data_IF_762602723585
#
_entry.id   IF_762602723585
#
_cell.length_a   1.000
_cell.length_b   1.000
_cell.length_c   1.000
_cell.angle_alpha   90.00
_cell.angle_beta   90.00
_cell.angle_gamma   90.00
#
_symmetry.space_group_name_H-M   'P 1'
#
loop_
_entity.id
_entity.type
_entity.pdbx_description
1 polymer ?
#
# COMPACT_ATOMS: atom_id res chain seq x y z
N UNK A 1 21.41 31.57 4.79
CA UNK A 1 19.76 31.20 5.05
C UNK A 1 18.57 31.96 4.31
N UNK A 2 18.80 31.97 2.97
CA UNK A 2 17.78 32.89 1.90
C UNK A 2 17.11 31.48 1.17
N UNK A 3 17.05 30.45 1.01
CA UNK A 3 16.28 29.07 0.60
C UNK A 3 15.20 29.44 1.06
N UNK A 4 14.22 29.80 2.16
CA UNK A 4 13.13 29.82 3.02
C UNK A 4 11.76 30.03 2.64
N UNK A 5 11.88 31.23 1.75
CA UNK A 5 11.24 31.75 1.29
C UNK A 5 9.89 31.73 0.45
N UNK A 6 10.36 30.57 -0.66
CA UNK A 6 9.65 30.49 -1.57
C UNK A 6 8.92 28.65 -1.14
N UNK A 7 7.87 28.71 -0.15
CA UNK A 7 7.39 27.95 0.23
C UNK A 7 5.70 27.97 -0.83
N UNK A 8 5.27 26.90 -1.17
CA UNK A 8 4.08 27.04 -1.95
C UNK A 8 3.59 26.52 -0.67
N UNK A 9 2.47 28.08 -1.27
CA UNK A 9 1.56 28.35 0.21
C UNK A 9 0.52 27.07 0.11
N UNK A 10 -0.11 26.58 1.21
CA UNK A 10 -0.58 25.23 1.02
C UNK A 10 -1.91 25.82 1.64
N UNK A 11 -3.28 26.01 1.59
CA UNK A 11 -4.21 26.46 1.61
C UNK A 11 -4.66 25.38 2.88
N UNK A 12 -4.40 25.81 4.04
CA UNK A 12 -5.04 25.07 5.27
C UNK A 12 -6.48 24.82 5.60
N UNK A 13 -7.00 26.37 5.06
CA UNK A 13 -8.44 25.96 5.69
C UNK A 13 -9.28 27.46 5.16
N UNK A 14 -10.61 27.80 4.93
CA UNK A 14 -11.11 28.77 4.70
C UNK A 14 -12.05 29.34 5.78
N UNK A 15 -12.46 30.63 6.55
CA UNK A 15 -13.01 30.80 7.35
C UNK A 15 -14.12 32.07 6.80
N UNK A 16 -15.32 31.31 6.72
CA UNK A 16 -16.33 32.62 6.37
C UNK A 16 -16.90 33.49 7.47
N UNK A 17 -16.95 34.76 7.56
CA UNK A 17 -17.37 35.39 8.38
C UNK A 17 -18.88 36.49 7.73
N UNK A 18 -19.68 36.51 8.86
CA UNK A 18 -21.26 37.20 8.39
C UNK A 18 -21.68 36.35 7.44
N UNK A 19 -22.05 34.96 8.14
CA UNK A 19 -22.88 33.94 7.42
C UNK A 19 -24.41 34.69 7.23
N UNK A 20 -24.87 34.82 6.17
CA UNK A 20 -26.43 35.39 6.19
C UNK A 20 -27.36 35.32 4.47
N UNK A 21 -28.51 34.88 5.09
CA UNK A 21 -29.44 34.30 3.77
C UNK A 21 -30.12 36.08 3.72
N UNK A 22 -29.66 37.22 3.24
CA UNK A 22 -30.20 38.11 2.93
C UNK A 22 -31.18 38.44 1.48
N UNK A 23 -32.38 38.54 1.24
CA UNK A 23 -32.97 38.44 0.35
C UNK A 23 -33.19 39.99 -0.43
N UNK A 24 -32.58 40.80 -0.22
CA UNK A 24 -32.31 42.43 -0.28
C UNK A 24 -31.17 43.45 0.10
N UNK A 25 -30.23 43.62 -0.34
CA UNK A 25 -29.61 44.80 0.11
C UNK A 25 -29.98 45.79 1.41
N UNK A 26 -30.94 45.92 1.48
CA UNK A 26 -31.60 47.09 2.15
C UNK A 26 -32.73 46.85 3.59
N UNK A 27 -32.86 45.69 3.82
CA UNK A 27 -33.42 45.34 5.07
C UNK A 27 -33.00 44.86 6.04
N UNK A 28 -32.29 45.75 7.39
CA UNK A 28 -31.64 45.09 8.61
C UNK A 28 -33.45 44.67 9.03
N UNK A 29 -32.89 43.92 10.07
CA UNK A 29 -34.28 43.36 10.74
C UNK A 29 -35.02 41.72 10.15
N UNK A 30 -34.56 40.56 10.38
CA UNK A 30 -35.10 39.50 10.95
C UNK A 30 -33.64 38.53 11.33
N UNK A 31 -33.48 37.96 12.56
CA UNK A 31 -32.66 37.49 12.97
C UNK A 31 -31.76 36.74 11.78
N UNK A 32 -30.73 36.48 11.80
CA UNK A 32 -29.83 35.69 10.55
C UNK A 32 -30.00 34.25 11.05
N UNK A 33 -31.00 33.71 9.85
CA UNK A 33 -30.84 32.28 9.68
C UNK A 33 -29.55 32.07 9.07
N UNK A 34 -28.77 30.94 10.33
CA UNK A 34 -27.64 30.00 9.68
C UNK A 34 -27.88 29.10 8.75
N UNK A 35 -27.61 28.70 7.69
CA UNK A 35 -27.92 27.52 6.53
C UNK A 35 -26.79 26.68 6.90
N UNK A 36 -27.23 25.82 6.40
CA UNK A 36 -26.08 24.50 5.91
C UNK A 36 -25.23 25.14 4.99
N UNK A 37 -23.90 25.17 5.16
CA UNK A 37 -22.98 25.82 3.90
C UNK A 37 -22.13 24.79 3.64
N UNK A 38 -21.89 24.74 2.43
CA UNK A 38 -20.50 24.08 1.77
C UNK A 38 -19.79 25.33 0.98
N UNK A 39 -18.42 24.89 0.47
CA UNK A 39 -17.44 25.51 -0.04
C UNK A 39 -16.97 24.84 -1.35
N UNK A 40 -17.40 25.49 -2.13
CA UNK A 40 -16.54 25.09 -3.69
C UNK A 40 -15.69 25.32 -4.53
N UNK A 41 -14.64 25.34 -4.62
CA UNK A 41 -13.41 25.86 -5.01
C UNK A 41 -13.40 25.84 -6.74
N UNK A 42 -13.62 26.45 -7.23
CA UNK A 42 -13.59 26.49 -8.83
C UNK A 42 -12.29 26.69 -9.71
N UNK A 43 -11.63 26.17 -10.76
CA UNK A 43 -10.88 26.91 -11.71
C UNK A 43 -11.19 28.19 -12.36
N UNK A 44 -10.81 29.11 -13.33
CA UNK A 44 -11.57 29.57 -13.86
C UNK A 44 -12.57 29.32 -14.87
N UNK A 45 -12.04 27.85 -15.54
CA UNK A 45 -13.15 27.52 -16.62
C UNK A 45 -14.03 26.18 -15.82
N UNK A 46 -14.36 26.73 -14.69
CA UNK A 46 -15.53 26.43 -14.06
C UNK A 46 -15.52 24.41 -13.53
N UNK A 47 -13.82 24.31 -13.99
CA UNK A 47 -14.24 23.26 -13.39
C UNK A 47 -13.87 23.02 -11.57
N UNK A 48 -14.85 22.13 -11.02
CA UNK A 48 -15.07 21.81 -9.64
C UNK A 48 -13.38 21.07 -8.97
N UNK A 49 -12.25 22.09 -8.73
CA UNK A 49 -11.39 21.41 -7.84
C UNK A 49 -11.57 20.76 -6.30
N UNK A 50 -12.53 21.56 -5.77
CA UNK A 50 -12.70 20.68 -4.18
C UNK A 50 -13.77 21.19 -3.86
N UNK A 51 -14.73 20.55 -3.05
CA UNK A 51 -16.15 20.68 -2.61
C UNK A 51 -16.13 20.23 -1.00
N UNK A 52 -15.83 21.02 0.04
CA UNK A 52 -15.59 21.17 1.55
C UNK A 52 -17.25 20.22 1.73
N UNK A 53 -17.00 19.17 2.91
CA UNK A 53 -18.30 18.84 3.78
C UNK A 53 -19.44 20.20 3.95
N UNK A 54 -20.83 19.66 3.89
CA UNK A 54 -21.37 20.67 4.65
C UNK A 54 -21.29 20.93 6.34
N UNK A 55 -20.97 22.36 6.56
CA UNK A 55 -21.60 22.33 8.14
C UNK A 55 -22.63 23.13 8.53
N UNK A 56 -23.03 22.92 9.52
CA UNK A 56 -24.10 23.77 10.44
C UNK A 56 -23.91 24.31 11.75
N UNK A 57 -24.59 25.75 11.77
CA UNK A 57 -23.68 26.38 12.78
C UNK A 57 -22.52 27.45 12.40
N UNK A 58 -22.29 28.13 13.14
CA UNK A 58 -22.84 29.20 14.29
C UNK A 58 -22.81 30.58 13.38
N UNK A 59 -23.28 31.91 13.84
CA UNK A 59 -23.61 32.94 13.18
C UNK A 59 -22.08 34.47 13.14
N UNK A 60 -20.75 33.88 13.59
CA UNK A 60 -20.09 34.11 13.51
C UNK A 60 -18.58 34.25 13.12
N UNK A 61 -18.91 32.24 12.53
CA UNK A 61 -18.24 32.39 11.66
C UNK A 61 -17.76 30.45 11.21
N UNK A 62 -17.94 30.13 10.39
CA UNK A 62 -17.81 28.93 9.57
C UNK A 62 -16.28 28.35 9.03
N UNK A 63 -15.46 27.69 9.66
CA UNK A 63 -14.23 27.38 9.60
C UNK A 63 -13.98 25.73 8.97
N UNK A 64 -13.66 25.96 7.43
CA UNK A 64 -13.18 24.91 6.86
C UNK A 64 -11.82 24.53 6.84
N UNK A 65 -11.59 23.14 8.16
CA UNK A 65 -10.58 23.01 8.27
C UNK A 65 -10.13 22.07 7.41
N UNK A 66 -8.59 21.14 6.79
CA UNK A 66 -8.40 20.22 6.24
C UNK A 66 -8.56 20.24 4.64
N UNK A 67 -8.78 21.61 4.03
CA UNK A 67 -8.73 21.50 2.37
C UNK A 67 -7.32 20.47 1.96
N UNK A 68 -7.47 19.50 0.52
CA UNK A 68 -6.73 19.00 0.20
C UNK A 68 -5.92 19.67 0.04
N UNK A 69 -4.70 19.32 -0.41
CA UNK A 69 -3.56 20.38 -1.32
C UNK A 69 -3.76 20.23 -3.13
N UNK A 70 -4.39 21.54 -3.16
CA UNK A 70 -5.11 21.13 -4.81
C UNK A 70 -3.80 21.20 -5.57
N UNK A 71 -3.81 20.49 -6.55
CA UNK A 71 -2.79 19.89 -7.84
C UNK A 71 -2.55 21.26 -8.61
N UNK A 72 -2.59 21.92 -8.25
CA UNK A 72 -2.66 23.23 -9.77
C UNK A 72 -2.01 24.67 -8.91
N UNK A 73 -0.82 24.50 -9.36
CA UNK A 73 -0.57 25.97 -9.29
C UNK A 73 -0.82 27.81 -9.85
N UNK A 74 -2.27 26.85 -9.89
CA UNK A 74 -3.02 28.05 -10.35
C UNK A 74 -3.17 29.65 -9.38
N UNK A 75 -2.91 30.80 -10.18
CA UNK A 75 -2.80 31.94 -9.22
C UNK A 75 -4.73 32.45 -9.09
N UNK A 76 -5.03 32.07 -9.79
CA UNK A 76 -6.61 32.36 -9.68
C UNK A 76 -7.69 31.31 -9.55
N UNK A 77 -8.22 31.83 -8.41
CA UNK A 77 -9.58 30.18 -8.31
C UNK A 77 -10.83 31.29 -8.11
N UNK A 78 -12.45 30.33 -8.26
CA UNK A 78 -13.21 31.22 -7.86
C UNK A 78 -13.56 30.35 -6.87
N UNK A 79 -14.32 31.16 -6.05
CA UNK A 79 -15.08 30.67 -4.61
C UNK A 79 -16.69 30.82 -4.56
N UNK A 80 -17.04 29.68 -4.73
CA UNK A 80 -18.47 29.89 -4.49
C UNK A 80 -18.68 29.29 -3.05
N UNK A 81 -19.49 30.00 -2.84
CA UNK A 81 -20.43 29.91 -1.35
C UNK A 81 -21.53 28.92 -1.46
N UNK A 82 -21.56 27.81 -1.44
CA UNK A 82 -23.22 27.52 -1.79
C UNK A 82 -23.98 27.11 0.03
N UNK A 83 -25.64 27.64 0.08
CA UNK A 83 -26.43 27.75 0.97
C UNK A 83 -27.49 27.06 0.11
N UNK A 84 -28.02 25.90 1.98
CA UNK A 84 -29.08 25.54 1.96
C UNK A 84 -30.14 26.09 2.47
N UNK A 85 -31.27 26.38 1.14
CA UNK A 85 -32.49 27.41 1.34
C UNK A 85 -33.41 26.60 2.81
N UNK A 86 -33.71 26.93 3.83
CA UNK A 86 -34.52 27.04 4.54
C UNK A 86 -35.95 26.80 4.35
N UNK A 87 -36.50 25.42 4.21
CA UNK A 87 -38.17 25.00 4.03
C UNK A 87 -38.83 26.23 3.95
N UNK A 88 -38.57 26.91 5.19
CA UNK A 88 -39.80 28.52 5.15
C UNK A 88 -39.50 29.37 4.33
N UNK A 89 -38.77 29.19 3.94
CA UNK A 89 -38.89 30.55 2.75
C UNK A 89 -39.10 29.81 0.94
N UNK A 90 -39.31 28.45 1.10
CA UNK A 90 -39.97 28.46 -0.39
C UNK A 90 -41.27 28.00 -0.50
N UNK A 91 -41.72 28.77 -1.40
CA UNK A 91 -43.24 29.09 -1.51
C UNK A 91 -44.08 28.16 -2.29
N UNK A 92 -43.05 26.73 -2.42
CA UNK A 92 -43.43 25.32 -2.81
C UNK A 92 -42.89 23.91 -1.94
N UNK A 93 -44.12 22.98 -1.77
CA UNK A 93 -43.43 21.87 -1.18
C UNK A 93 -42.68 20.78 -1.66
N UNK A 94 -41.51 21.48 -2.10
CA UNK A 94 -40.56 20.21 -2.01
C UNK A 94 -39.30 19.63 -1.25
N UNK A 95 -39.98 18.41 -1.35
CA UNK A 95 -39.27 17.40 -0.13
C UNK A 95 -38.23 17.72 -0.13
N UNK A 96 -37.13 18.32 -0.92
CA UNK A 96 -36.33 18.46 -1.13
C UNK A 96 -35.48 19.40 -0.57
N UNK A 97 -34.05 19.42 -0.03
CA UNK A 97 -33.34 20.68 0.42
C UNK A 97 -32.86 21.30 -0.81
N UNK A 98 -33.31 22.47 -1.25
CA UNK A 98 -32.85 23.26 -2.21
C UNK A 98 -31.77 24.22 -1.85
N UNK A 99 -30.67 23.98 -2.71
CA UNK A 99 -29.17 24.71 -2.88
C UNK A 99 -28.84 26.01 -3.13
N UNK A 100 -28.64 27.04 -3.12
CA UNK A 100 -28.51 28.04 -3.66
C UNK A 100 -27.05 28.84 -3.24
N UNK A 101 -26.42 29.41 -4.58
CA UNK A 101 -25.11 29.92 -4.44
C UNK A 101 -25.22 31.57 -3.59
N UNK A 102 -24.90 31.15 -2.57
CA UNK A 102 -24.19 32.82 -1.75
C UNK A 102 -23.87 33.36 -2.08
N UNK A 103 -22.49 33.21 -2.72
CA UNK A 103 -21.54 33.84 -3.22
C UNK A 103 -20.79 34.04 -3.81
N UNK A 104 -20.06 34.11 -4.83
CA UNK A 104 -19.03 33.97 -5.76
C UNK A 104 -18.14 34.77 -5.67
N UNK A 105 -17.03 34.60 -5.16
CA UNK A 105 -15.87 35.31 -5.73
C UNK A 105 -14.69 34.96 -6.87
N UNK A 106 -14.24 35.61 -7.42
CA UNK A 106 -12.89 35.17 -7.95
C UNK A 106 -11.80 35.94 -7.30
N UNK A 107 -11.34 34.88 -6.77
CA UNK A 107 -9.92 35.50 -6.01
C UNK A 107 -8.47 34.92 -6.59
N UNK A 108 -7.88 35.89 -7.24
CA UNK A 108 -6.28 36.15 -7.49
C UNK A 108 -5.64 35.82 -6.24
N UNK A 109 -4.85 34.68 -5.71
CA UNK A 109 -3.43 34.65 -5.09
C UNK A 109 -2.60 35.22 -4.87
N UNK A 110 -2.19 35.89 -5.82
CA UNK A 110 -1.15 37.01 -6.16
C UNK A 110 -1.61 38.42 -5.70
N UNK A 111 -2.59 38.57 -5.41
CA UNK A 111 -3.38 40.13 -4.45
C UNK A 111 -4.00 40.18 -3.50
N UNK A 112 -3.41 38.86 -2.66
CA UNK A 112 -3.94 38.78 -1.53
C UNK A 112 -3.71 39.81 0.09
N UNK A 113 -4.00 40.18 0.31
CA UNK A 113 -3.67 41.30 1.64
C UNK A 113 -3.46 40.14 3.48
N UNK A 114 -2.88 40.66 4.01
CA UNK A 114 -2.44 39.79 4.83
C UNK A 114 -3.37 40.35 5.60
N UNK A 115 -4.26 39.82 6.72
CA UNK A 115 -5.02 39.91 8.10
C UNK A 115 -4.07 39.90 8.95
N UNK A 116 -3.78 41.16 9.95
CA UNK A 116 -2.74 41.42 10.73
C UNK A 116 -3.86 41.14 11.65
N UNK A 117 -3.31 40.09 12.49
CA UNK A 117 -4.12 39.92 13.69
C UNK A 117 -3.47 39.79 14.74
N UNK A 118 -3.90 40.94 15.89
CA UNK A 118 -3.60 40.75 16.74
C UNK A 118 -4.44 40.24 18.42
N UNK A 119 -5.72 40.05 17.09
CA UNK A 119 -6.42 39.26 18.02
C UNK A 119 -8.06 38.28 17.30
N UNK A 120 -7.68 37.43 17.58
CA UNK A 120 -8.60 36.01 16.76
C UNK A 120 -9.91 36.29 17.14
N UNK A 121 -10.36 37.16 18.02
CA UNK A 121 -11.78 37.39 18.46
C UNK A 121 -12.62 38.57 17.65
N UNK A 122 -11.91 39.80 17.16
CA UNK A 122 -12.13 41.02 16.38
C UNK A 122 -11.61 41.20 15.05
N UNK A 123 -11.84 40.00 14.29
CA UNK A 123 -11.99 40.44 13.09
C UNK A 123 -13.67 40.78 12.57
N UNK A 124 -13.82 41.97 12.35
CA UNK A 124 -15.12 42.65 11.74
C UNK A 124 -14.58 43.06 10.48
N UNK A 125 -15.39 42.41 9.26
CA UNK A 125 -15.45 43.01 7.83
C UNK A 125 -16.23 44.25 8.25
N UNK A 126 -15.79 45.24 6.98
CA UNK A 126 -16.26 46.37 7.14
C UNK A 126 -18.08 46.16 7.10
N UNK A 127 -18.44 47.29 8.02
CA UNK A 127 -20.14 47.40 8.48
C UNK A 127 -20.43 47.62 7.11
N UNK A 128 -21.29 45.77 6.96
CA UNK A 128 -21.88 45.63 5.38
C UNK A 128 -21.69 44.78 4.42
N UNK A 129 -20.58 44.25 4.71
CA UNK A 129 -20.29 43.24 4.01
C UNK A 129 -20.68 41.33 4.81
N UNK A 130 -21.40 40.72 4.24
CA UNK A 130 -22.09 39.85 4.36
C UNK A 130 -21.03 38.41 3.66
N UNK A 131 -20.93 37.21 4.12
CA UNK A 131 -20.21 35.66 3.34
C UNK A 131 -18.95 36.29 3.24
N UNK A 132 -18.41 37.19 3.53
CA UNK A 132 -16.55 37.34 3.69
C UNK A 132 -15.62 35.96 3.53
N UNK A 133 -14.68 35.14 2.62
CA UNK A 133 -13.96 34.01 3.05
C UNK A 133 -12.68 34.77 2.95
N UNK A 134 -12.22 34.33 4.31
CA UNK A 134 -10.55 34.64 4.62
C UNK A 134 -10.27 32.69 4.73
N UNK A 135 -9.03 33.28 3.95
CA UNK A 135 -8.39 32.25 3.82
C UNK A 135 -7.07 31.99 4.77
N UNK A 136 -6.65 30.63 5.21
CA UNK A 136 -5.72 30.29 6.16
C UNK A 136 -4.71 29.65 5.57
N UNK A 137 -3.71 29.92 5.60
CA UNK A 137 -1.97 29.87 5.01
C UNK A 137 -1.14 29.32 6.04
N UNK A 138 -0.34 28.40 5.68
CA UNK A 138 0.90 27.84 6.68
C UNK A 138 1.51 29.07 7.32
N UNK A 139 1.39 30.00 6.63
CA UNK A 139 2.40 31.34 7.41
C UNK A 139 1.26 32.67 7.79
N UNK A 140 0.37 32.56 7.43
CA UNK A 140 -0.77 33.54 8.10
C UNK A 140 -2.15 33.61 7.50
N UNK A 141 -2.85 34.14 7.87
CA UNK A 141 -4.31 34.59 7.73
C UNK A 141 -4.03 35.39 5.98
N UNK A 142 -4.94 35.12 5.48
CA UNK A 142 -4.90 36.38 4.07
C UNK A 142 -6.59 36.33 3.72
N UNK A 143 -7.14 37.98 3.44
CA UNK A 143 -7.95 38.25 3.02
C UNK A 143 -7.91 38.71 1.31
N UNK A 144 -9.40 39.45 1.04
CA UNK A 144 -9.41 39.81 0.09
C UNK A 144 -9.08 41.25 0.42
N UNK A 145 -8.39 42.19 -0.79
CA UNK A 145 -7.74 43.73 -0.69
C UNK A 145 -9.59 44.41 -0.45
N UNK A 146 -9.43 45.00 0.58
CA UNK A 146 -11.04 46.02 0.78
C UNK A 146 -11.85 45.73 1.35
N UNK A 147 -11.75 44.56 2.43
CA UNK A 147 -12.41 44.11 3.01
C UNK A 147 -12.38 44.07 4.56
N UNK A 148 -11.57 44.47 4.77
CA UNK A 148 -10.70 44.69 6.44
C UNK A 148 -10.11 46.06 6.51
N UNK A 149 -10.73 46.76 7.96
CA UNK A 149 -9.95 47.89 8.10
C UNK A 149 -8.60 47.63 8.26
N UNK A 150 -7.31 48.03 7.81
CA UNK A 150 -6.17 48.75 8.40
C UNK A 150 -6.32 50.32 8.92
N UNK A 151 -5.53 49.93 10.00
CA UNK A 151 -5.45 50.90 11.46
C UNK A 151 -4.78 51.91 9.96
N UNK A 152 -4.64 53.33 9.83
CA UNK A 152 -3.81 54.01 8.92
C UNK A 152 -2.64 54.35 9.69
N UNK A 153 -1.64 53.83 8.97
CA UNK A 153 -0.87 54.44 8.98
C UNK A 153 1.01 53.87 8.52
N UNK A 154 1.49 54.54 7.00
CA UNK A 154 2.64 54.93 6.97
C UNK A 154 3.53 53.72 5.44
N UNK A 155 3.13 54.96 4.37
CA UNK A 155 4.34 54.27 3.40
C UNK A 155 3.76 53.42 2.57
N UNK A 156 3.28 54.00 1.15
CA UNK A 156 2.95 52.62 0.27
C UNK A 156 4.79 52.68 0.04
N UNK A 157 5.63 51.36 0.10
CA UNK A 157 5.93 51.01 -0.89
C UNK A 157 5.87 50.52 -2.21
N UNK A 158 6.22 50.88 -3.47
CA UNK A 158 5.71 51.07 -4.81
C UNK A 158 6.28 49.20 -4.96
N UNK A 159 4.90 48.42 -5.30
CA UNK A 159 4.56 46.86 -5.37
C UNK A 159 5.48 46.65 -6.60
N UNK A 160 6.76 46.72 -6.83
CA UNK A 160 7.60 46.11 -7.91
C UNK A 160 6.84 45.20 -8.12
N UNK A 161 6.46 44.65 -9.56
CA UNK A 161 6.25 43.48 -10.05
C UNK A 161 7.52 42.04 -9.98
N UNK A 162 7.40 42.21 -8.92
CA UNK A 162 8.85 41.11 -8.98
C UNK A 162 8.97 40.07 -10.14
N UNK A 163 9.49 40.30 -10.88
CA UNK A 163 10.12 39.75 -12.48
C UNK A 163 10.23 38.08 -11.95
N UNK A 164 9.53 37.66 -13.23
CA UNK A 164 10.01 35.50 -13.32
C UNK A 164 10.28 34.64 -13.17
N UNK A 165 9.81 33.54 -13.40
CA UNK A 165 10.16 32.60 -12.71
C UNK A 165 11.51 32.38 -12.82
N UNK A 166 11.87 31.58 -12.20
CA UNK A 166 13.46 31.45 -12.00
C UNK A 166 13.70 30.09 -12.93
N UNK A 167 14.50 29.68 -13.61
CA UNK A 167 14.86 28.54 -14.49
C UNK A 167 14.49 27.34 -13.53
N UNK A 168 15.05 27.37 -12.44
CA UNK A 168 15.16 26.31 -11.35
C UNK A 168 13.65 25.63 -11.22
N UNK A 169 12.69 26.83 -11.09
CA UNK A 169 11.69 26.65 -10.53
C UNK A 169 11.07 26.62 -11.49
N UNK A 170 10.89 26.63 -12.93
CA UNK A 170 10.18 26.26 -14.37
C UNK A 170 10.75 24.04 -14.16
N UNK A 171 12.33 24.24 -13.88
CA UNK A 171 12.40 22.57 -14.21
C UNK A 171 12.03 21.93 -13.01
N UNK A 172 11.59 22.35 -12.10
CA UNK A 172 11.36 21.98 -10.61
C UNK A 172 9.29 21.35 -11.09
N UNK A 173 8.96 22.46 -11.41
CA UNK A 173 7.34 22.20 -12.04
C UNK A 173 7.13 21.06 -13.15
N UNK A 174 8.93 21.31 -14.24
CA UNK A 174 8.85 20.04 -15.41
C UNK A 174 8.97 18.64 -14.71
N UNK A 175 9.33 18.55 -13.90
CA UNK A 175 9.86 17.50 -13.11
C UNK A 175 8.78 16.83 -11.93
N UNK A 176 8.07 17.60 -11.57
CA UNK A 176 6.58 17.04 -10.78
C UNK A 176 5.38 17.00 -12.11
N UNK A 177 5.35 17.78 -12.98
CA UNK A 177 4.32 17.50 -13.85
C UNK A 177 4.73 16.05 -14.43
N UNK A 178 6.14 15.63 -15.21
CA UNK A 178 6.90 14.55 -15.43
C UNK A 178 6.57 13.22 -14.06
N UNK A 179 6.32 13.66 -13.25
CA UNK A 179 6.29 12.17 -12.03
C UNK A 179 4.50 12.21 -11.73
N UNK A 180 3.70 13.01 -12.57
CA UNK A 180 2.81 13.11 -12.64
C UNK A 180 1.93 12.40 -13.78
N UNK A 181 2.96 12.32 -14.88
CA UNK A 181 2.47 11.55 -15.57
C UNK A 181 2.65 10.56 -15.78
N UNK A 182 3.99 10.05 -15.11
CA UNK A 182 4.06 8.32 -14.71
C UNK A 182 3.53 8.17 -13.50
N UNK A 183 3.01 8.97 -12.75
CA UNK A 183 2.10 8.09 -11.53
C UNK A 183 0.45 8.12 -12.49
N UNK A 184 0.18 8.79 -13.50
CA UNK A 184 -1.30 8.52 -14.29
C UNK A 184 -1.01 7.21 -15.22
N UNK A 185 0.42 6.51 -15.43
CA UNK A 185 0.76 5.38 -16.55
C UNK A 185 0.76 4.32 -15.60
N UNK A 186 1.23 4.74 -14.50
CA UNK A 186 1.33 3.54 -13.63
C UNK A 186 0.02 3.25 -12.74
N UNK A 187 -1.38 3.98 -12.78
CA UNK A 187 -2.30 4.03 -12.39
C UNK A 187 -2.91 3.61 -13.65
N UNK A 188 -2.88 3.65 -14.51
CA UNK A 188 -3.64 3.39 -15.89
C UNK A 188 -3.02 1.64 -16.04
N UNK A 189 -1.54 1.43 -15.83
CA UNK A 189 -1.17 -0.58 -16.03
C UNK A 189 -1.95 -1.05 -14.99
N UNK A 190 -2.39 -0.40 -13.61
CA UNK A 190 -3.05 -0.93 -12.40
C UNK A 190 -4.36 -1.13 -12.72
N UNK A 191 -4.86 -0.13 -13.44
CA UNK A 191 -6.08 -0.35 -13.87
C UNK A 191 -6.45 -1.10 -14.62
N UNK A 192 -5.70 -1.58 -15.85
CA UNK A 192 -4.95 -2.93 -16.38
C UNK A 192 -5.42 -4.13 -16.37
N UNK A 193 -4.14 -3.93 -15.09
CA UNK A 193 -3.91 -5.07 -13.98
C UNK A 193 -5.47 -5.93 -13.30
N UNK A 194 -6.06 -4.76 -12.81
CA UNK A 194 -7.16 -5.15 -12.25
C UNK A 194 -8.40 -5.82 -13.17
N UNK A 195 -8.23 -4.79 -14.27
CA UNK A 195 -9.33 -5.39 -15.33
C UNK A 195 -8.99 -7.29 -15.66
N UNK A 196 -7.66 -7.36 -15.64
CA UNK A 196 -7.03 -8.66 -16.20
C UNK A 196 -7.25 -9.80 -14.72
N UNK A 197 -7.20 -9.25 -13.80
CA UNK A 197 -7.51 -9.93 -12.79
C UNK A 197 -9.30 -10.11 -12.81
N UNK A 198 -9.83 -9.08 -12.70
CA UNK A 198 -11.58 -9.03 -12.79
C UNK A 198 -11.60 -10.38 -13.92
N UNK A 199 -11.22 -11.50 -14.04
CA UNK A 199 -12.11 -12.38 -15.11
C UNK A 199 -13.70 -12.01 -15.27
N UNK A 200 -13.86 -11.95 -16.65
CA UNK A 200 -14.99 -10.86 -17.11
C UNK A 200 -16.38 -12.17 -16.75
N UNK A 201 -16.34 -13.54 -16.50
CA UNK A 201 -16.59 -14.26 -15.52
C UNK A 201 -16.81 -14.71 -14.61
N UNK A 202 -17.43 -14.74 -13.13
CA UNK A 202 -17.60 -15.59 -11.96
C UNK A 202 -17.74 -17.05 -12.65
N UNK A 203 -16.95 -17.93 -12.64
CA UNK A 203 -16.79 -19.35 -12.98
C UNK A 203 -18.28 -18.97 -12.12
N UNK A 204 -19.15 -19.14 -12.50
CA UNK A 204 -20.57 -19.90 -11.82
C UNK A 204 -20.15 -21.19 -11.20
N UNK A 205 -19.96 -22.09 -10.18
CA UNK A 205 -19.90 -23.12 -9.99
C UNK A 205 -21.26 -23.49 -10.63
N UNK A 206 -20.89 -24.33 -11.80
CA UNK A 206 -21.83 -25.25 -12.11
C UNK A 206 -22.86 -25.45 -11.34
N UNK A 207 -24.21 -25.23 -11.66
CA UNK A 207 -25.32 -25.64 -10.63
C UNK A 207 -25.38 -27.07 -10.91
N UNK A 208 -25.06 -27.75 -12.00
CA UNK A 208 -25.18 -29.12 -12.56
C UNK A 208 -24.22 -29.97 -11.48
N UNK A 209 -23.11 -29.16 -11.36
CA UNK A 209 -22.25 -29.71 -10.31
C UNK A 209 -22.21 -30.07 -8.54
N UNK A 210 -23.42 -29.01 -8.57
CA UNK A 210 -23.47 -28.98 -7.04
C UNK A 210 -25.02 -30.10 -7.05
N UNK A 211 -25.68 -30.21 -7.98
CA UNK A 211 -26.91 -30.89 -8.60
C UNK A 211 -26.40 -32.49 -8.19
N UNK A 212 -24.79 -32.51 -9.36
CA UNK A 212 -24.99 -33.76 -9.13
C UNK A 212 -23.69 -34.41 -7.82
N UNK A 213 -23.16 -33.69 -7.15
CA UNK A 213 -22.72 -33.81 -5.99
C UNK A 213 -23.77 -34.08 -4.71
N UNK A 214 -24.91 -33.51 -4.63
CA UNK A 214 -26.13 -33.52 -4.24
C UNK A 214 -26.95 -35.15 -4.50
N UNK A 215 -27.09 -35.35 -5.91
CA UNK A 215 -27.82 -37.05 -5.77
C UNK A 215 -26.21 -38.02 -5.35
N UNK A 216 -25.00 -37.85 -5.79
CA UNK A 216 -24.00 -38.52 -5.32
C UNK A 216 -24.28 -38.69 -3.63
N UNK A 217 -24.19 -37.92 -3.17
CA UNK A 217 -24.33 -38.28 -1.41
C UNK A 217 -25.69 -38.45 -1.14
N UNK A 218 -26.86 -38.06 -1.67
CA UNK A 218 -28.43 -39.04 -2.17
C UNK A 218 -27.84 -40.97 -1.68
N UNK A 219 -27.49 -41.23 -3.12
CA UNK A 219 -27.15 -42.10 -3.09
C UNK A 219 -25.80 -42.69 -2.14
N UNK A 220 -25.34 -42.43 -1.65
CA UNK A 220 -24.33 -42.73 -0.62
C UNK A 220 -25.19 -43.00 0.60
N UNK A 221 -26.19 -42.16 0.76
CA UNK A 221 -27.27 -42.35 2.12
C UNK A 221 -27.80 -43.68 1.85
N UNK A 222 -28.65 -44.28 0.68
CA UNK A 222 -29.45 -44.88 0.58
C UNK A 222 -28.71 -46.42 0.76
N UNK A 223 -27.02 -46.14 0.18
CA UNK A 223 -26.31 -47.60 0.61
C UNK A 223 -26.02 -47.72 2.29
N UNK A 224 -25.87 -46.35 2.76
CA UNK A 224 -25.92 -46.97 4.10
C UNK A 224 -27.06 -47.34 4.83
N UNK A 225 -28.21 -46.77 4.30
CA UNK A 225 -29.43 -47.31 4.84
C UNK A 225 -29.58 -49.04 4.48
N UNK A 226 -29.41 -49.48 3.36
CA UNK A 226 -29.44 -50.71 3.17
C UNK A 226 -28.73 -51.57 3.81
N UNK A 227 -27.37 -51.30 3.99
CA UNK A 227 -26.43 -51.50 4.87
C UNK A 227 -27.17 -52.29 5.91
N UNK A 228 -27.20 -50.99 6.88
CA UNK A 228 -27.90 -51.03 8.05
C UNK A 228 -29.13 -51.77 8.23
N UNK A 229 -29.60 -51.63 7.01
CA UNK A 229 -31.18 -52.67 7.29
C UNK A 229 -30.40 -54.39 7.08
N UNK A 230 -29.43 -54.68 6.13
CA UNK A 230 -28.69 -55.98 5.61
C UNK A 230 -28.33 -56.31 7.02
N UNK A 231 -27.56 -55.43 7.87
CA UNK A 231 -27.09 -55.74 9.50
C UNK A 231 -27.87 -56.13 10.53
N UNK A 232 -29.02 -54.99 10.65
CA UNK A 232 -30.39 -55.46 11.40
C UNK A 232 -30.96 -56.81 11.28
N UNK A 233 -31.09 -57.44 9.47
CA UNK A 233 -31.96 -58.82 9.15
C UNK A 233 -30.72 -59.97 9.75
N UNK A 234 -29.31 -59.26 9.65
CA UNK A 234 -28.50 -60.09 9.82
C UNK A 234 -28.47 -60.45 11.69
N UNK A 235 -29.04 -59.36 12.58
CA UNK A 235 -29.11 -59.56 13.91
C UNK A 235 -30.22 -59.98 14.34
N UNK A 236 -31.37 -60.47 13.53
CA UNK A 236 -32.28 -60.96 13.74
C UNK A 236 -32.45 -62.50 13.16
N UNK A 237 -31.63 -62.96 11.97
CA UNK A 237 -31.55 -64.12 11.94
C UNK A 237 -29.85 -64.75 12.61
N UNK A 238 -30.27 -64.61 13.77
CA UNK A 238 -29.07 -65.01 14.37
C UNK A 238 -28.27 -66.17 14.07
N UNK A 239 -26.98 -65.81 13.43
CA UNK A 239 -26.01 -66.86 12.73
C UNK A 239 -25.31 -67.64 13.91
N UNK A 240 -25.79 -68.76 14.78
CA UNK A 240 -24.73 -69.62 15.25
C UNK A 240 -23.78 -69.74 14.60
N UNK A 241 -22.04 -68.92 14.84
CA UNK A 241 -21.05 -69.36 14.06
C UNK A 241 -20.15 -69.52 15.54
N UNK A 242 -19.31 -70.60 15.65
CA UNK A 242 -18.29 -71.01 16.08
C UNK A 242 -17.37 -70.44 16.66
N UNK A 243 -16.52 -70.04 17.84
CA UNK A 243 -15.21 -69.30 18.07
C UNK A 243 -14.74 -70.35 17.30
N UNK A 244 -13.70 -69.75 16.45
CA UNK A 244 -12.49 -70.46 15.79
C UNK A 244 -11.37 -69.57 16.78
N UNK A 245 -10.62 -70.19 17.58
CA UNK A 245 -9.47 -69.91 18.58
C UNK A 245 -8.41 -69.69 17.23
N UNK A 246 -8.28 -68.13 16.94
CA UNK A 246 -7.40 -67.22 16.40
C UNK A 246 -7.77 -65.74 17.10
N UNK A 247 -7.17 -65.35 18.68
CA UNK A 247 -7.29 -64.62 19.42
C UNK A 247 -5.90 -64.41 19.60
N UNK A 248 -4.87 -64.35 18.54
CA UNK A 248 -3.51 -64.03 18.45
C UNK A 248 -3.60 -62.74 17.03
N UNK A 249 -3.04 -61.41 17.39
CA UNK A 249 -3.15 -60.10 16.84
C UNK A 249 -3.89 -59.69 16.63
N UNK A 250 -4.38 -58.35 17.84
CA UNK A 250 -5.03 -57.37 17.52
C UNK A 250 -4.37 -56.05 17.26
N UNK A 251 -3.20 -56.11 18.24
CA UNK A 251 -1.84 -55.36 18.59
C UNK A 251 -0.70 -55.07 17.14
N UNK A 252 -1.05 -55.97 16.10
CA UNK A 252 -0.19 -55.91 14.98
C UNK A 252 -0.79 -54.92 14.05
N UNK A 253 -2.26 -54.34 13.67
CA UNK A 253 -3.02 -53.65 13.25
C UNK A 253 -2.59 -52.19 13.56
N UNK A 254 -2.46 -51.84 14.93
CA UNK A 254 -2.37 -51.16 15.20
C UNK A 254 -1.29 -50.72 15.15
N UNK A 255 -0.23 -51.24 15.14
CA UNK A 255 1.17 -50.69 14.19
C UNK A 255 1.18 -50.40 12.95
N UNK A 256 0.61 -51.37 12.53
CA UNK A 256 0.33 -50.99 10.57
C UNK A 256 -0.06 -50.13 10.53
N UNK A 257 -1.49 -49.51 11.27
CA UNK A 257 -1.89 -48.10 10.82
C UNK A 257 -1.16 -46.83 11.30
N UNK A 258 -0.30 -46.96 12.67
CA UNK A 258 0.81 -45.38 13.00
C UNK A 258 1.90 -45.75 12.09
N UNK A 259 2.23 -46.80 11.21
CA UNK A 259 3.08 -47.08 10.55
C UNK A 259 2.90 -46.11 9.08
N UNK A 260 1.91 -46.37 8.97
CA UNK A 260 0.96 -46.10 7.41
C UNK A 260 0.98 -44.34 7.09
N UNK A 261 0.32 -43.46 9.30
CA UNK A 261 0.17 -42.26 9.23
C UNK A 261 1.53 -41.78 9.36
N UNK A 262 3.15 -42.44 9.49
CA UNK A 262 3.94 -41.93 9.60
C UNK A 262 4.62 -41.93 8.37
N UNK A 263 4.56 -43.14 7.23
CA UNK A 263 4.71 -42.79 5.52
C UNK A 263 3.84 -41.52 5.11
N UNK A 264 1.97 -41.23 5.24
CA UNK A 264 1.74 -40.48 5.00
C UNK A 264 2.21 -39.67 5.10
N UNK A 265 2.31 -39.18 6.33
CA UNK A 265 3.02 -37.81 7.14
C UNK A 265 4.12 -37.36 6.06
N UNK A 266 5.40 -38.36 6.25
CA UNK A 266 6.30 -38.25 5.95
C UNK A 266 6.01 -38.01 4.27
N UNK A 267 5.69 -38.76 3.04
CA UNK A 267 5.31 -38.20 2.27
C UNK A 267 4.64 -36.69 1.84
N UNK A 268 3.87 -36.69 2.92
CA UNK A 268 3.10 -34.87 2.94
C UNK A 268 3.79 -34.02 2.93
N UNK A 269 5.41 -34.29 4.39
CA UNK A 269 5.88 -33.59 4.22
C UNK A 269 7.22 -33.35 3.35
N UNK A 270 7.53 -34.00 2.28
CA UNK A 270 8.50 -34.40 1.58
C UNK A 270 8.00 -33.42 0.51
N UNK A 271 6.16 -33.43 0.12
CA UNK A 271 5.53 -32.81 -1.09
C UNK A 271 5.86 -31.69 -1.04
N UNK A 272 5.46 -30.94 0.99
CA UNK A 272 6.03 -29.62 1.49
C UNK A 272 6.98 -29.12 0.92
N UNK A 273 8.14 -29.92 1.13
CA UNK A 273 9.67 -29.08 1.15
C UNK A 273 9.63 -29.32 -0.59
N UNK A 274 9.27 -30.17 -1.52
CA UNK A 274 9.48 -29.84 -2.71
C UNK A 274 8.75 -28.73 -3.36
N UNK A 275 7.15 -28.75 -3.12
CA UNK A 275 6.66 -27.08 -3.31
C UNK A 275 7.64 -25.93 -3.12
N UNK A 276 7.91 -25.74 -1.40
CA UNK A 276 8.80 -24.57 -1.25
C UNK A 276 9.77 -24.49 -1.92
N UNK A 277 10.56 -25.30 -2.39
CA UNK A 277 11.89 -25.24 -2.90
C UNK A 277 11.47 -25.06 -4.16
N UNK A 278 10.56 -25.55 -4.99
CA UNK A 278 9.86 -24.99 -6.24
C UNK A 278 9.59 -23.83 -6.54
N UNK A 279 8.77 -22.98 -5.05
CA UNK A 279 8.75 -21.35 -4.76
C UNK A 279 9.68 -20.75 -4.66
N UNK A 280 10.65 -21.04 -3.80
CA UNK A 280 12.02 -20.69 -3.76
C UNK A 280 12.83 -20.20 -5.27
N UNK A 281 13.25 -21.44 -5.82
CA UNK A 281 13.64 -21.11 -6.94
C UNK A 281 13.15 -20.13 -8.68
N UNK A 282 11.57 -20.83 -8.10
CA UNK A 282 10.79 -19.64 -9.06
C UNK A 282 11.16 -17.91 -8.54
N UNK A 283 10.69 -17.39 -7.05
CA UNK A 283 11.46 -16.30 -6.86
C UNK A 283 12.63 -15.85 -7.17
N UNK A 284 13.25 -16.99 -7.07
CA UNK A 284 14.83 -16.57 -7.65
C UNK A 284 15.35 -16.59 -8.76
N UNK A 285 14.79 -16.93 -9.84
CA UNK A 285 14.93 -16.81 -11.23
C UNK A 285 15.15 -15.47 -11.89
N UNK A 286 15.12 -14.10 -11.49
CA UNK A 286 14.95 -13.43 -11.42
C UNK A 286 16.62 -12.77 -10.69
N UNK A 287 17.19 -13.45 -10.76
CA UNK A 287 18.88 -12.67 -9.61
C UNK A 287 20.01 -13.31 -10.29
N UNK A 288 19.85 -14.49 -11.65
CA UNK A 288 21.11 -14.90 -12.23
C UNK A 288 21.21 -15.98 -11.37
N UNK A 289 21.12 -16.01 -10.07
CA UNK A 289 21.46 -16.99 -9.33
C UNK A 289 21.20 -18.56 -9.74
N UNK A 290 20.32 -19.00 -10.58
CA UNK A 290 19.88 -20.39 -11.00
C UNK A 290 20.07 -20.40 -12.26
N UNK A 291 21.01 -21.41 -12.79
CA UNK A 291 21.36 -21.33 -14.22
C UNK A 291 22.20 -22.49 -14.13
N UNK A 292 22.74 -23.52 -15.38
CA UNK A 292 23.81 -24.33 -15.58
C UNK A 292 25.40 -23.94 -15.38
N UNK A 293 25.41 -22.11 -15.75
CA UNK A 293 26.69 -21.24 -15.31
C UNK A 293 26.50 -20.39 -13.55
N UNK A 294 24.92 -21.06 -13.19
CA UNK A 294 25.01 -20.24 -11.65
C UNK A 294 25.86 -21.09 -10.57
N UNK A 295 25.57 -20.28 -9.21
CA UNK A 295 25.74 -20.94 -8.16
C UNK A 295 24.69 -22.03 -7.28
N UNK A 296 23.30 -21.69 -8.30
CA UNK A 296 22.36 -23.12 -8.25
C UNK A 296 22.18 -23.45 -8.99
N UNK A 297 22.55 -25.32 -9.77
CA UNK A 297 21.97 -25.92 -10.25
C UNK A 297 20.84 -26.40 -10.36
N UNK A 298 19.53 -26.05 -10.75
CA UNK A 298 18.52 -27.10 -10.52
C UNK A 298 18.16 -28.15 -11.10
N UNK A 299 17.21 -29.21 -10.58
CA UNK A 299 17.10 -30.47 -11.37
C UNK A 299 16.62 -30.58 -12.61
N UNK A 300 17.22 -31.35 -13.58
CA UNK A 300 16.08 -31.49 -14.60
C UNK A 300 15.23 -31.99 -14.17
N UNK A 301 14.21 -31.80 -15.44
CA UNK A 301 12.46 -32.28 -15.21
C UNK A 301 12.72 -33.92 -14.86
N UNK A 302 11.94 -34.38 -13.50
CA UNK A 302 11.90 -35.40 -13.72
C UNK A 302 12.88 -36.38 -12.18
N UNK A 303 13.59 -35.14 -11.60
CA UNK A 303 14.64 -35.69 -11.02
C UNK A 303 14.12 -35.19 -9.78
N UNK A 304 14.20 -35.98 -8.52
CA UNK A 304 14.14 -35.80 -7.00
C UNK A 304 14.68 -34.45 -6.45
N UNK A 305 13.90 -33.67 -5.83
CA UNK A 305 14.48 -32.43 -4.90
C UNK A 305 16.13 -32.39 -4.53
N UNK A 306 16.45 -33.49 -3.90
CA UNK A 306 17.80 -34.03 -3.08
C UNK A 306 18.77 -34.08 -4.38
N UNK A 307 18.45 -33.96 -5.56
CA UNK A 307 19.64 -33.82 -6.77
C UNK A 307 20.12 -32.57 -6.62
N UNK A 308 19.44 -31.68 -6.29
CA UNK A 308 19.91 -29.98 -6.44
C UNK A 308 21.60 -29.36 -5.92
N UNK A 309 21.74 -29.01 -6.57
CA UNK A 309 23.97 -29.00 -6.59
C UNK A 309 24.08 -27.50 -6.47
N UNK A 310 24.72 -26.97 -4.82
CA UNK A 310 24.82 -25.72 -4.96
C UNK A 310 26.06 -25.79 -4.84
N UNK A 311 27.24 -24.65 -5.93
CA UNK A 311 28.34 -24.85 -6.15
C UNK A 311 29.11 -23.63 -5.26
N UNK A 312 30.56 -24.06 -4.64
CA UNK A 312 31.02 -23.12 -3.51
C UNK A 312 31.74 -21.92 -4.46
N UNK A 313 31.84 -20.78 -3.32
CA UNK A 313 32.27 -19.73 -3.70
C UNK A 313 33.57 -19.39 -4.18
N UNK A 314 34.24 -18.75 -4.88
CA UNK A 314 35.61 -18.61 -4.83
C UNK A 314 35.99 -17.10 -4.52
N UNK A 315 36.68 -16.88 -4.06
CA UNK A 315 37.32 -15.62 -3.57
C UNK A 315 37.79 -15.07 -4.62
N UNK A 316 37.18 -14.01 -5.41
CA UNK A 316 36.99 -12.85 -6.21
C UNK A 316 37.83 -11.65 -5.84
N UNK A 317 38.86 -10.95 -6.80
CA UNK A 317 38.82 -9.54 -6.71
C UNK A 317 38.30 -8.39 -7.64
N UNK A 318 37.15 -7.76 -7.54
CA UNK A 318 36.66 -6.71 -8.33
C UNK A 318 37.28 -5.38 -8.68
N UNK A 319 37.82 -5.24 -10.04
CA UNK A 319 38.64 -4.25 -10.54
C UNK A 319 37.58 -2.73 -10.83
N UNK A 320 36.30 -3.06 -10.79
CA UNK A 320 35.31 -2.44 -11.74
C UNK A 320 34.03 -2.29 -10.67
N UNK A 321 33.57 -1.00 -10.38
CA UNK A 321 32.71 -0.66 -9.60
C UNK A 321 30.97 -1.20 -10.12
N UNK A 322 30.73 -1.10 -11.26
CA UNK A 322 30.23 -1.80 -11.29
C UNK A 322 30.03 -3.53 -11.07
N UNK A 323 30.56 -4.23 -11.52
CA UNK A 323 31.06 -5.25 -11.55
C UNK A 323 31.15 -5.87 -9.84
N UNK A 324 31.76 -5.15 -9.42
CA UNK A 324 31.57 -5.35 -7.78
C UNK A 324 30.21 -5.70 -7.41
N UNK A 325 29.61 -4.62 -7.53
CA UNK A 325 28.49 -4.22 -6.92
C UNK A 325 27.28 -5.10 -7.37
N UNK A 326 27.14 -5.87 -9.02
CA UNK A 326 26.12 -6.66 -9.25
C UNK A 326 27.11 -7.90 -8.40
N UNK A 327 28.41 -8.34 -8.71
CA UNK A 327 28.66 -10.09 -7.68
C UNK A 327 28.89 -9.75 -6.12
N UNK A 328 28.33 -8.64 -5.14
CA UNK A 328 28.26 -8.40 -3.81
C UNK A 328 26.56 -8.83 -3.70
N UNK A 329 25.59 -8.05 -4.86
CA UNK A 329 24.36 -8.36 -4.56
C UNK A 329 24.19 -10.10 -5.31
N UNK A 330 24.76 -10.70 -6.15
CA UNK A 330 24.30 -12.23 -6.42
C UNK A 330 25.03 -12.45 -5.55
N UNK A 331 26.10 -12.29 -4.47
CA UNK A 331 26.13 -12.83 -3.33
C UNK A 331 24.97 -13.07 -1.79
N UNK A 332 24.54 -12.11 -1.90
CA UNK A 332 23.53 -11.45 -0.89
C UNK A 332 22.85 -12.20 -0.84
N UNK A 333 22.27 -12.61 -2.55
CA UNK A 333 21.05 -13.26 -2.83
C UNK A 333 21.52 -14.32 -2.67
N UNK A 334 22.50 -15.25 -2.92
CA UNK A 334 22.86 -16.41 -2.89
C UNK A 334 22.93 -16.73 -0.93
N UNK A 335 23.51 -16.00 -0.28
CA UNK A 335 23.78 -16.07 1.32
C UNK A 335 21.96 -16.03 1.46
N UNK A 336 21.19 -15.57 0.86
CA UNK A 336 19.53 -15.57 1.28
C UNK A 336 19.18 -16.85 1.07
N UNK A 337 19.29 -17.25 -0.35
CA UNK A 337 18.81 -19.03 -0.82
C UNK A 337 19.20 -19.62 -0.02
N UNK A 338 20.55 -19.71 0.60
CA UNK A 338 20.87 -20.76 1.67
C UNK A 338 20.01 -20.86 2.89
N UNK A 339 20.30 -19.40 3.17
CA UNK A 339 19.59 -19.38 4.75
C UNK A 339 17.97 -19.33 4.29
N UNK A 340 17.61 -19.53 3.71
CA UNK A 340 15.85 -19.69 4.01
C UNK A 340 16.12 -21.27 3.43
N UNK A 341 16.56 -21.92 2.48
CA UNK A 341 16.80 -23.53 2.14
C UNK A 341 16.65 -24.24 3.30
N UNK A 342 17.93 -23.61 4.20
CA UNK A 342 18.60 -24.47 5.22
C UNK A 342 17.72 -24.36 6.67
N UNK A 343 17.26 -22.78 6.80
CA UNK A 343 16.08 -22.90 8.26
C UNK A 343 15.20 -22.65 7.69
N UNK A 344 14.40 -22.20 6.78
CA UNK A 344 12.95 -22.54 6.60
C UNK A 344 11.81 -23.75 5.56
N UNK A 345 13.02 -24.55 4.72
CA UNK A 345 13.02 -25.64 4.32
C UNK A 345 12.94 -26.68 4.81
N UNK A 346 14.66 -27.10 4.85
CA UNK A 346 14.92 -28.65 5.54
C UNK A 346 15.00 -28.43 7.01
N UNK A 347 15.08 -27.32 7.64
CA UNK A 347 15.17 -27.30 9.20
C UNK A 347 16.71 -27.29 9.70
N UNK A 348 17.32 -27.59 9.09
CA UNK A 348 18.93 -28.09 8.44
C UNK A 348 19.95 -26.96 9.84
N UNK A 349 20.75 -26.68 10.76
CA UNK A 349 21.19 -26.09 11.40
C UNK A 349 22.58 -26.00 10.17
N UNK A 350 22.90 -24.71 10.12
CA UNK A 350 23.84 -23.98 9.93
C UNK A 350 25.13 -24.07 10.90
N UNK A 351 26.55 -24.35 10.41
CA UNK A 351 27.96 -23.98 10.93
C UNK A 351 28.49 -22.69 11.97
N UNK A 352 27.49 -21.58 10.78
CA UNK A 352 27.72 -20.17 10.88
C UNK A 352 26.67 -19.65 10.67
N UNK A 353 26.42 -18.59 11.13
CA UNK A 353 25.50 -17.78 11.23
C UNK A 353 25.08 -16.66 9.93
N UNK A 354 23.93 -16.47 9.02
CA UNK A 354 24.19 -15.91 8.06
C UNK A 354 22.83 -14.84 8.21
N UNK A 355 23.49 -13.85 7.52
CA UNK A 355 23.06 -12.41 7.97
C UNK A 355 22.61 -11.82 6.72
N UNK A 356 21.60 -11.47 6.00
CA UNK A 356 20.97 -10.67 4.65
C UNK A 356 21.23 -9.22 5.11
N UNK A 357 21.32 -9.05 4.42
CA UNK A 357 21.84 -7.45 4.31
C UNK A 357 21.66 -6.47 2.80
N UNK A 358 21.39 -7.22 1.96
CA UNK A 358 21.58 -7.09 -0.01
C UNK A 358 22.82 -7.08 -0.09
N UNK A 359 23.14 -5.93 -0.94
CA UNK A 359 24.70 -6.23 -1.53
C UNK A 359 26.03 -5.80 -0.38
N UNK A 360 25.37 -6.04 1.11
CA UNK A 360 26.23 -5.82 2.12
C UNK A 360 26.32 -6.57 3.28
N UNK A 361 25.76 -8.05 2.78
CA UNK A 361 25.37 -9.18 3.46
C UNK A 361 26.66 -9.76 4.54
N UNK A 362 26.30 -10.14 5.40
CA UNK A 362 27.67 -10.72 6.77
C UNK A 362 27.34 -12.09 6.98
N UNK A 363 28.36 -12.33 7.58
CA UNK A 363 28.47 -13.91 8.31
C UNK A 363 28.76 -13.65 9.88
N UNK A 364 28.58 -14.10 10.73
CA UNK A 364 28.12 -14.22 11.81
C UNK A 364 28.27 -12.55 12.66
N UNK A 365 27.48 -12.12 11.86
CA UNK A 365 27.26 -10.61 12.07
C UNK A 365 28.13 -9.81 11.77
N UNK A 366 29.92 -9.96 11.82
CA UNK A 366 31.15 -9.57 12.03
C UNK A 366 31.91 -9.41 10.37
N UNK A 367 31.67 -11.18 9.81
CA UNK A 367 32.58 -10.87 8.78
C UNK A 367 32.05 -10.39 7.46
N UNK A 368 32.12 -9.52 6.78
CA UNK A 368 31.85 -9.21 5.04
C UNK A 368 31.81 -9.62 3.83
N UNK A 369 30.46 -10.36 3.59
CA UNK A 369 30.24 -10.87 2.55
C UNK A 369 30.28 -10.45 1.57
N UNK A 370 31.19 -9.17 1.20
CA UNK A 370 30.98 -8.30 0.10
C UNK A 370 32.70 -7.60 -0.08
N UNK A 371 33.13 -6.65 -1.05
CA UNK A 371 33.94 -5.55 -1.19
C UNK A 371 33.24 -4.62 -1.38
N UNK A 372 34.24 -3.42 -0.55
CA UNK A 372 33.94 -2.31 -0.62
C UNK A 372 35.02 -1.38 -1.46
N UNK A 373 34.42 -0.32 -2.37
CA UNK A 373 34.95 0.31 -2.99
C UNK A 373 36.52 0.93 -2.83
N UNK A 374 37.17 0.78 -1.69
CA UNK A 374 38.48 1.14 -1.09
C UNK A 374 38.50 0.20 0.22
N UNK A 375 38.98 -1.13 -0.27
CA UNK A 375 38.91 -2.26 0.11
C UNK A 375 40.16 -2.03 1.03
N UNK A 376 40.34 -1.85 2.39
CA UNK A 376 41.39 -2.13 3.26
C UNK A 376 42.23 -3.89 3.07
N UNK A 377 43.32 -3.57 3.67
CA UNK A 377 44.17 -5.19 4.11
C UNK A 377 43.33 -6.05 4.72
N UNK A 378 42.78 -5.78 5.52
CA UNK A 378 41.93 -6.38 6.75
C UNK A 378 40.86 -7.01 6.37
N UNK A 379 40.31 -5.57 5.74
CA UNK A 379 38.74 -6.30 4.99
C UNK A 379 38.45 -7.32 4.02
N UNK A 380 40.04 -7.14 2.97
CA UNK A 380 40.35 -8.82 2.10
C UNK A 380 40.42 -9.61 2.68
N UNK A 381 41.40 -9.79 4.10
CA UNK A 381 41.13 -11.21 4.71
C UNK A 381 39.75 -11.26 5.14
N UNK A 382 39.32 -10.60 6.06
CA UNK A 382 38.12 -10.95 7.08
C UNK A 382 36.64 -11.48 5.65
N UNK A 383 36.73 -10.82 4.07
CA UNK A 383 36.27 -11.02 3.06
C UNK A 383 36.25 -12.56 2.72
N UNK A 384 37.62 -12.94 2.48
CA UNK A 384 38.34 -14.40 2.32
C UNK A 384 37.98 -15.26 3.31
N UNK A 385 37.72 -14.78 4.56
CA UNK A 385 37.39 -15.87 5.89
C UNK A 385 36.07 -15.80 5.61
N UNK A 386 35.35 -14.85 5.60
CA UNK A 386 33.62 -14.93 5.23
C UNK A 386 33.38 -15.86 3.99
N UNK A 387 34.12 -15.87 3.11
CA UNK A 387 33.78 -17.03 2.01
C UNK A 387 34.21 -18.10 2.56
N UNK A 388 35.50 -18.63 3.20
CA UNK A 388 35.04 -19.49 3.62
C UNK A 388 33.68 -20.42 4.53
N UNK A 389 33.64 -19.60 5.58
CA UNK A 389 32.60 -19.56 6.37
C UNK A 389 31.49 -20.05 5.73
N UNK A 390 31.15 -19.32 4.48
CA UNK A 390 29.92 -19.40 4.04
C UNK A 390 30.20 -20.78 2.74
N UNK A 391 30.95 -20.71 2.27
CA UNK A 391 31.06 -22.66 1.82
C UNK A 391 31.25 -23.47 2.72
N UNK A 392 31.33 -23.47 4.23
CA UNK A 392 30.91 -24.46 4.95
C UNK A 392 29.80 -24.79 5.35
N UNK A 393 29.10 -23.43 4.83
CA UNK A 393 27.60 -23.58 5.40
C UNK A 393 27.25 -24.56 3.83
N UNK A 394 27.40 -24.09 3.04
CA UNK A 394 27.06 -24.37 1.68
C UNK A 394 27.37 -25.88 1.75
N UNK A 395 28.70 -26.93 2.30
CA UNK A 395 28.78 -28.01 2.56
C UNK A 395 27.68 -28.80 3.27
N UNK A 396 27.40 -28.04 4.45
CA UNK A 396 26.71 -28.61 5.30
C UNK A 396 24.96 -28.99 4.57
N UNK A 397 24.74 -27.98 3.64
CA UNK A 397 23.58 -28.49 3.02
C UNK A 397 23.74 -28.86 1.69
N UNK A 398 24.77 -29.20 1.14
CA UNK A 398 24.82 -30.80 -0.09
C UNK A 398 25.30 -31.83 0.58
N UNK A 399 25.90 -32.03 1.81
CA UNK A 399 25.71 -33.32 2.71
C UNK A 399 24.34 -33.76 3.06
N UNK A 400 23.38 -32.65 3.38
CA UNK A 400 22.22 -32.62 3.46
C UNK A 400 21.45 -33.62 2.70
N UNK A 401 21.86 -32.83 1.26
CA UNK A 401 20.83 -33.05 0.19
C UNK A 401 21.25 -34.45 -0.15
N UNK A 402 22.35 -34.56 -0.42
CA UNK A 402 23.27 -36.32 -0.46
C UNK A 402 22.73 -37.15 0.25
N UNK A 403 22.28 -37.00 1.75
CA UNK A 403 21.70 -37.99 2.65
C UNK A 403 20.42 -38.29 2.22
N UNK A 404 19.75 -37.53 1.72
CA UNK A 404 18.65 -37.70 1.26
C UNK A 404 18.25 -37.73 -0.29
N UNK A 405 18.85 -38.22 -0.96
CA UNK A 405 19.24 -38.56 -2.65
C UNK A 405 19.07 -40.07 -2.50
#
# INVERSE_FOLDING_TARGET
>A
MYLSRRRLRHLSGISIYNVSLTKDAKSELKPPYSPSIFVAIEDLHGRCLYVSEAQKRSQCGLRFEDIPALPYAMTKIKLKIVGQIPQNLLEENEDLPVWTTLATYALDLSRLSPVLSDDEGNLSPKTGNVNVPVLHFSDGVFGTPGNFEVPPKITPEPVTPKKSFTFNGVLKLNKILEYWTQMHLELQELSEKIDDLVDEKPKLLSKDALLHASESLELSIERRLNKIQSLECSKQNGSTYHLDSSTELPMNEDYGVTLSDYTSALHRLQSLEERKVSQLLIAMKGTSLCGQSGYVIPNKKHQSIYEMQLKRVEPFTALNDRDRILKNSTLGYYLLFVHILANKVFHTPLPHQLSFYGSTSLIDNALPLYLAASSTQQHLSDFDLAVERFNRNIMQVNQFLECHR
#
